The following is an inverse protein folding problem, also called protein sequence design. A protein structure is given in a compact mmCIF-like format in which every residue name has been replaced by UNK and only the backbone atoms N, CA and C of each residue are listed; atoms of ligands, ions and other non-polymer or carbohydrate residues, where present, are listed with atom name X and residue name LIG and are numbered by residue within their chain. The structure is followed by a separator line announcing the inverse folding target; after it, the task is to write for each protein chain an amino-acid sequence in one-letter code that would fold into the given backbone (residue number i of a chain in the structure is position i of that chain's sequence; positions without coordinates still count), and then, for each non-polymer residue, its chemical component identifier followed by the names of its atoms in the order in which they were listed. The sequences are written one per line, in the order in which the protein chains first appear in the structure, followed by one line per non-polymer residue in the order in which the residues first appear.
data_IF_109906357905
#
_entry.id   IF_109906357905
#
_cell.length_a   1.000
_cell.length_b   1.000
_cell.length_c   1.000
_cell.angle_alpha   90.00
_cell.angle_beta   90.00
_cell.angle_gamma   90.00
#
_symmetry.space_group_name_H-M   'P 1'
#
loop_
_entity.id
_entity.type
_entity.pdbx_description
1 polymer ?
#
# COMPACT_ATOMS: atom_id res chain seq x y z
N UNK A 1 -17.08 -18.25 -18.14
CA UNK A 1 -16.47 -17.36 -17.85
C UNK A 1 -15.13 -18.12 -18.03
N UNK A 2 -14.55 -17.24 -18.90
CA UNK A 2 -13.46 -17.56 -19.16
C UNK A 2 -12.53 -16.55 -18.25
N UNK A 3 -11.20 -17.67 -17.46
CA UNK A 3 -10.26 -17.42 -16.77
C UNK A 3 -9.27 -16.68 -17.37
N UNK A 4 -9.17 -15.17 -16.44
CA UNK A 4 -8.28 -14.17 -17.18
C UNK A 4 -6.86 -14.73 -16.66
N UNK A 5 -6.23 -15.67 -17.73
CA UNK A 5 -5.01 -15.77 -17.21
C UNK A 5 -3.86 -14.84 -17.80
N UNK A 6 -4.26 -13.70 -16.81
CA UNK A 6 -2.66 -12.88 -16.65
C UNK A 6 -1.53 -13.80 -16.72
N UNK A 7 -0.52 -13.65 -17.64
CA UNK A 7 0.61 -13.61 -17.70
C UNK A 7 1.72 -13.37 -16.84
N UNK A 8 1.32 -13.01 -15.73
CA UNK A 8 1.51 -11.80 -14.53
C UNK A 8 2.13 -12.41 -13.10
N UNK A 9 3.08 -12.55 -12.78
CA UNK A 9 3.42 -13.34 -11.40
C UNK A 9 2.74 -12.57 -10.43
N UNK A 10 1.97 -12.71 -9.67
CA UNK A 10 1.91 -11.35 -8.37
C UNK A 10 2.47 -12.31 -7.49
N UNK A 11 3.21 -11.20 -6.93
CA UNK A 11 3.73 -11.80 -5.45
C UNK A 11 3.09 -10.70 -4.33
N UNK A 12 2.82 -11.27 -2.78
CA UNK A 12 2.74 -11.22 -1.74
C UNK A 12 3.50 -10.72 -0.68
N UNK A 13 3.67 -9.69 -0.19
CA UNK A 13 4.71 -9.38 1.10
C UNK A 13 3.43 -8.75 2.37
N UNK A 14 3.21 -9.49 3.24
CA UNK A 14 2.58 -9.12 4.03
C UNK A 14 3.64 -8.86 5.39
N UNK A 15 3.65 -7.60 6.36
CA UNK A 15 4.72 -7.09 7.12
C UNK A 15 3.96 -6.36 8.26
N UNK A 16 3.62 -6.93 9.24
CA UNK A 16 2.85 -6.50 10.70
C UNK A 16 3.91 -5.79 10.86
N UNK A 17 2.76 -4.26 11.61
CA UNK A 17 3.36 -3.62 12.40
C UNK A 17 4.19 -2.23 11.30
N UNK A 18 4.43 -2.45 10.23
CA UNK A 18 5.09 -1.71 9.21
C UNK A 18 4.61 -0.22 9.28
N UNK A 19 5.29 0.97 9.37
CA UNK A 19 5.02 2.59 9.32
C UNK A 19 5.49 2.98 8.43
N UNK A 20 5.43 4.40 7.89
CA UNK A 20 5.72 5.36 7.08
C UNK A 20 7.43 5.16 7.74
N UNK A 21 8.23 5.35 8.51
CA UNK A 21 9.21 5.60 8.83
C UNK A 21 10.24 4.40 8.59
N UNK A 22 9.55 2.97 8.29
CA UNK A 22 10.49 1.82 8.31
C UNK A 22 10.03 1.37 6.85
N UNK A 23 8.95 1.63 6.07
CA UNK A 23 8.76 1.32 4.64
C UNK A 23 10.17 1.26 3.54
N UNK A 24 10.80 2.12 3.80
CA UNK A 24 11.75 1.99 2.61
C UNK A 24 12.60 0.96 2.97
N UNK A 25 13.33 0.56 4.23
CA UNK A 25 14.11 -0.32 4.75
C UNK A 25 13.14 -1.73 4.40
N UNK A 26 12.05 -1.72 4.55
CA UNK A 26 10.99 -2.90 4.20
C UNK A 26 11.27 -3.73 2.90
N UNK A 27 11.35 -2.33 1.98
CA UNK A 27 11.09 -2.75 0.66
C UNK A 27 12.75 -3.34 0.09
N UNK A 28 13.63 -2.52 0.36
CA UNK A 28 15.16 -2.82 0.19
C UNK A 28 15.60 -4.29 0.84
N UNK A 29 15.37 -4.62 1.98
CA UNK A 29 15.19 -5.64 2.66
C UNK A 29 14.77 -6.95 1.27
N UNK A 30 13.54 -6.75 1.29
CA UNK A 30 12.53 -7.21 0.17
C UNK A 30 13.33 -7.14 -1.15
N UNK A 31 13.71 -6.37 -1.80
CA UNK A 31 14.33 -6.80 -3.47
C UNK A 31 15.46 -7.50 -3.15
N UNK A 32 16.07 -7.06 -1.94
CA UNK A 32 17.56 -7.90 -2.17
C UNK A 32 17.35 -9.44 -2.53
N UNK A 33 16.26 -10.06 -1.71
CA UNK A 33 16.07 -11.54 -1.80
C UNK A 33 14.78 -11.75 -3.23
N UNK A 34 14.57 -10.71 -3.71
CA UNK A 34 13.38 -11.29 -4.82
C UNK A 34 14.37 -10.41 -6.30
N UNK A 35 13.18 -10.84 -7.31
CA UNK A 35 13.31 -10.13 -8.94
C UNK A 35 12.87 -8.54 -8.52
N UNK A 36 13.87 -7.41 -9.15
CA UNK A 36 12.33 -6.65 -9.09
C UNK A 36 11.67 -6.33 -10.00
N UNK A 37 10.42 -6.00 -9.08
CA UNK A 37 9.28 -5.64 -9.96
C UNK A 37 8.88 -4.12 -10.38
N UNK A 38 8.40 -4.30 -12.24
CA UNK A 38 8.02 -3.34 -12.79
C UNK A 38 6.85 -2.41 -12.33
N UNK A 39 6.07 -3.19 -11.22
CA UNK A 39 5.22 -2.65 -10.58
C UNK A 39 4.87 -2.77 -9.11
N UNK A 40 5.28 -1.60 -8.19
CA UNK A 40 5.27 -2.03 -6.32
C UNK A 40 4.11 -0.93 -6.61
N UNK A 41 3.24 -2.17 -5.38
CA UNK A 41 2.22 -1.57 -4.82
C UNK A 41 1.71 -1.36 -3.25
N UNK A 42 1.82 -0.20 -2.96
CA UNK A 42 1.78 0.12 -1.58
C UNK A 42 0.78 0.41 -1.28
N UNK A 43 0.09 -0.55 -0.01
CA UNK A 43 -1.07 0.05 0.60
C UNK A 43 -0.27 0.20 2.33
N UNK A 44 -0.17 0.95 2.71
CA UNK A 44 0.63 1.45 4.33
C UNK A 44 0.08 2.92 4.73
N UNK A 45 0.59 2.71 6.32
CA UNK A 45 -0.15 4.34 6.62
C UNK A 45 -0.77 4.17 7.84
N UNK A 46 -1.50 2.75 7.98
CA UNK A 46 -3.07 2.73 8.85
C UNK A 46 -2.56 2.26 9.94
N UNK A 47 -1.22 1.59 10.12
CA UNK A 47 -0.80 1.97 11.57
C UNK A 47 -0.39 3.11 12.45
N UNK A 48 0.26 4.33 11.23
CA UNK A 48 0.54 5.07 11.71
C UNK A 48 -0.38 6.60 11.88
N UNK A 49 -1.63 6.29 11.52
CA UNK A 49 -2.97 7.00 11.88
C UNK A 49 -3.39 6.55 13.45
N UNK A 50 -3.35 5.53 13.89
CA UNK A 50 -3.32 5.01 15.26
C UNK A 50 -2.43 5.75 16.71
N UNK A 51 -1.08 6.03 15.73
CA UNK A 51 -0.19 6.79 17.25
C UNK A 51 0.07 8.44 16.18
N UNK A 52 0.01 8.74 15.29
CA UNK A 52 0.97 9.63 14.61
C UNK A 52 -0.46 10.71 14.33
N UNK A 53 0.11 12.02 14.34
CA UNK A 53 -0.24 13.23 13.56
C UNK A 53 -0.84 13.22 12.41
N UNK A 54 -1.71 13.99 11.43
CA UNK A 54 -1.84 13.87 9.85
C UNK A 54 -0.74 14.29 9.59
N UNK A 55 -0.38 15.13 9.88
CA UNK A 55 1.29 16.09 9.84
C UNK A 55 2.72 15.18 9.92
N UNK A 56 2.44 14.37 10.64
CA UNK A 56 3.75 13.60 10.64
C UNK A 56 3.75 12.12 9.51
N UNK A 57 2.45 12.20 9.82
CA UNK A 57 1.99 10.68 8.55
C UNK A 57 2.51 11.38 7.17
N UNK A 58 2.03 12.51 6.83
CA UNK A 58 2.17 13.14 5.61
C UNK A 58 3.34 13.14 5.26
N UNK A 59 4.14 14.30 6.78
CA UNK A 59 5.27 14.21 6.24
C UNK A 59 6.92 13.03 5.46
N UNK A 60 6.03 12.02 6.67
CA UNK A 60 6.70 10.50 6.30
C UNK A 60 6.39 10.15 4.88
N UNK A 61 5.37 10.06 4.60
CA UNK A 61 4.94 9.60 3.08
C UNK A 61 5.41 10.22 2.04
N UNK A 62 5.62 11.71 2.30
CA UNK A 62 6.39 12.65 1.43
C UNK A 62 8.20 11.86 1.09
N UNK A 63 8.80 11.73 2.19
CA UNK A 63 9.68 11.50 2.67
C UNK A 63 10.34 9.91 1.35
N UNK A 64 9.16 8.98 2.00
CA UNK A 64 9.29 7.72 1.38
C UNK A 64 9.04 7.47 0.23
N UNK A 65 8.19 8.78 -0.33
CA UNK A 65 7.51 8.44 -1.63
C UNK A 65 9.05 9.19 -2.52
N UNK A 66 9.89 10.06 -1.92
CA UNK A 66 10.67 10.78 -2.89
C UNK A 66 11.84 9.38 -2.82
N UNK A 67 12.24 8.54 -1.51
CA UNK A 67 13.15 8.26 -1.48
C UNK A 67 13.20 6.37 -2.47
N UNK A 68 11.67 5.90 -2.74
CA UNK A 68 11.44 4.75 -3.41
C UNK A 68 11.28 5.28 -4.62
N UNK A 69 11.10 6.93 -4.95
CA UNK A 69 11.27 7.05 -6.46
C UNK A 69 12.66 6.72 -7.15
N UNK A 70 13.58 7.48 -6.27
CA UNK A 70 14.99 7.43 -6.14
C UNK A 70 15.66 6.04 -6.07
N UNK A 71 15.38 5.09 -5.41
CA UNK A 71 15.64 3.95 -4.88
C UNK A 71 15.26 2.70 -6.61
N UNK A 72 14.28 2.90 -6.75
CA UNK A 72 13.05 1.87 -7.58
C UNK A 72 12.95 2.81 -9.20
N UNK A 73 13.93 3.24 -9.83
CA UNK A 73 13.58 4.51 -11.09
C UNK A 73 13.04 4.18 -11.98
N UNK A 74 13.22 2.38 -12.44
CA UNK A 74 12.71 1.49 -13.04
C UNK A 74 11.07 0.60 -13.06
N UNK A 75 10.57 1.15 -11.33
CA UNK A 75 8.90 0.66 -10.92
C UNK A 75 8.39 1.47 -11.21
N UNK A 76 7.12 1.02 -11.49
CA UNK A 76 5.75 1.98 -11.65
C UNK A 76 5.20 1.84 -9.88
N UNK A 77 5.88 2.75 -9.13
CA UNK A 77 5.36 2.69 -7.69
C UNK A 77 3.91 3.44 -7.50
N UNK A 78 2.92 2.29 -7.23
CA UNK A 78 1.01 2.59 -7.30
C UNK A 78 1.01 2.93 -5.70
N UNK A 79 0.30 4.06 -5.08
CA UNK A 79 0.15 3.64 -4.03
C UNK A 79 -1.62 3.71 -3.50
N UNK A 80 -2.11 2.99 -2.97
CA UNK A 80 -3.48 2.44 -2.71
C UNK A 80 -3.74 3.15 -1.53
N UNK A 81 -4.56 3.64 -1.22
CA UNK A 81 -5.56 4.74 -0.26
C UNK A 81 -5.43 3.53 1.03
N UNK A 82 -5.28 4.23 2.02
CA UNK A 82 -5.41 3.53 3.11
C UNK A 82 -6.78 3.08 3.76
N UNK A 83 -7.26 1.62 3.62
CA UNK A 83 -8.64 1.36 3.81
C UNK A 83 -9.04 1.37 5.49
N UNK A 84 -10.32 1.17 4.92
CA UNK A 84 -10.76 1.35 6.35
C UNK A 84 -11.07 0.00 7.48
N UNK A 85 -10.90 0.26 8.67
CA UNK A 85 -10.83 -1.18 9.47
C UNK A 85 -11.96 -1.36 9.89
N UNK A 86 -12.73 -2.88 10.03
CA UNK A 86 -13.87 -2.73 10.56
C UNK A 86 -13.19 -2.55 11.92
N UNK A 87 -11.95 -2.92 12.62
CA UNK A 87 -11.72 -2.50 14.04
C UNK A 87 -10.00 -2.04 14.00
N UNK A 88 -10.08 -1.21 14.08
CA UNK A 88 -8.45 -0.65 14.57
C UNK A 88 -8.50 -0.95 15.61
N UNK A 89 -6.76 -1.45 15.15
CA UNK A 89 -5.96 -1.54 17.62
C UNK A 89 -5.44 -0.80 17.61
N UNK A 90 -6.56 0.26 18.31
CA UNK A 90 -5.65 1.84 18.72
C UNK A 90 -6.48 1.94 20.17
N UNK A 91 -6.32 2.27 20.86
CA UNK A 91 -6.97 3.58 21.73
C UNK A 91 -7.94 4.41 21.20
N UNK A 92 -7.59 4.66 19.93
CA UNK A 92 -8.27 5.50 19.51
C UNK A 92 -9.85 5.66 19.09
N UNK A 93 -10.77 6.30 19.14
CA UNK A 93 -12.61 6.21 18.43
C UNK A 93 -12.28 6.20 16.96
N UNK A 94 -12.80 5.68 16.78
CA UNK A 94 -12.81 5.38 15.21
C UNK A 94 -12.86 6.34 14.16
N UNK A 95 -14.25 6.92 14.94
CA UNK A 95 -14.52 8.60 14.08
C UNK A 95 -13.13 9.34 13.50
N UNK A 96 -12.45 9.66 14.95
CA UNK A 96 -10.61 9.78 14.67
C UNK A 96 -9.99 9.15 13.87
N UNK A 97 -10.06 7.99 13.60
CA UNK A 97 -8.97 7.62 12.97
C UNK A 97 -9.64 7.82 11.35
N UNK A 98 -10.83 7.14 11.57
CA UNK A 98 -11.34 7.64 9.99
C UNK A 98 -11.52 9.08 9.10
N UNK A 99 -11.68 9.84 10.48
CA UNK A 99 -11.24 11.33 9.52
C UNK A 99 -9.99 11.62 9.44
N UNK A 100 -8.64 11.13 9.98
CA UNK A 100 -7.10 10.92 9.96
C UNK A 100 -6.85 10.45 8.41
N UNK A 101 -7.57 9.65 8.51
CA UNK A 101 -7.87 8.40 6.73
C UNK A 101 -7.96 9.51 5.55
N UNK A 102 -9.73 9.92 5.73
CA UNK A 102 -9.92 10.75 4.92
C UNK A 102 -8.97 12.11 4.84
N UNK A 103 -8.21 12.95 5.90
CA UNK A 103 -7.30 13.94 5.36
C UNK A 103 -5.86 13.52 4.76
N UNK A 104 -5.38 12.19 5.43
CA UNK A 104 -4.50 11.37 4.24
C UNK A 104 -4.68 11.20 3.25
N UNK A 105 -5.56 10.42 2.90
CA UNK A 105 -5.57 9.88 1.70
C UNK A 105 -6.03 11.47 0.43
N UNK A 106 -6.85 12.75 1.17
CA UNK A 106 -6.77 13.70 0.44
C UNK A 106 -5.63 14.32 -0.31
N UNK A 107 -4.41 14.20 0.37
CA UNK A 107 -3.44 14.57 0.42
C UNK A 107 -2.40 13.96 -0.44
N UNK A 108 -2.90 12.42 -0.66
CA UNK A 108 -2.41 11.43 -1.32
C UNK A 108 -2.40 11.66 -3.00
N UNK A 109 -3.68 12.36 -3.08
CA UNK A 109 -4.24 12.37 -4.18
C UNK A 109 -3.77 13.46 -4.68
N UNK A 110 -3.16 14.99 -4.24
CA UNK A 110 -2.65 16.02 -4.73
C UNK A 110 -1.30 15.33 -5.08
N UNK A 111 -0.32 14.41 -4.00
CA UNK A 111 0.88 14.47 -4.40
C UNK A 111 1.43 13.75 -5.15
N UNK A 112 0.54 12.56 -5.77
CA UNK A 112 0.07 11.61 -7.06
C UNK A 112 -0.32 12.37 -8.19
N UNK A 113 -1.14 14.14 -8.01
CA UNK A 113 -0.87 14.38 -9.42
C UNK A 113 0.10 15.04 -9.77
N UNK A 114 1.24 15.65 -9.37
CA UNK A 114 2.05 16.23 -9.61
C UNK A 114 3.62 15.19 -9.80
N UNK A 115 3.16 14.61 -11.21
CA UNK A 115 4.53 13.72 -11.85
C UNK A 115 3.63 13.21 -12.96
N UNK A 116 4.02 13.91 -14.59
CA UNK A 116 3.97 13.31 -15.70
C UNK A 116 5.41 12.85 -16.29
N UNK A 117 5.75 12.01 -16.88
CA UNK A 117 5.04 10.61 -16.95
C UNK A 117 5.92 9.63 -16.83
N UNK A 118 5.76 8.40 -15.15
CA UNK A 118 6.25 7.53 -15.13
C UNK A 118 5.20 6.92 -14.53
N UNK A 119 3.82 6.39 -15.07
CA UNK A 119 2.80 5.64 -14.87
C UNK A 119 2.38 5.55 -12.69
N UNK A 120 2.43 6.76 -12.63
CA UNK A 120 1.44 6.95 -11.74
C UNK A 120 -0.38 6.93 -11.66
N UNK A 121 -0.74 5.57 -10.74
CA UNK A 121 -2.03 5.50 -11.23
C UNK A 121 -2.86 5.66 -8.89
N UNK A 122 -3.53 6.71 -9.33
CA UNK A 122 -3.75 6.05 -7.42
C UNK A 122 -5.64 5.60 -7.63
N UNK A 123 -5.06 4.51 -6.87
CA UNK A 123 -6.72 3.28 -7.07
C UNK A 123 -7.45 3.75 -5.75
N UNK A 124 -8.04 4.67 -6.27
CA UNK A 124 -9.21 5.36 -5.47
C UNK A 124 -10.19 3.56 -4.95
N UNK A 125 -11.20 3.33 -4.19
CA UNK A 125 -11.84 2.43 -3.58
C UNK A 125 -12.48 1.59 -4.77
N UNK A 126 -12.92 2.46 -5.57
CA UNK A 126 -13.73 2.33 -7.09
C UNK A 126 -12.76 1.37 -8.44
N UNK A 127 -11.73 1.51 -8.36
CA UNK A 127 -10.72 1.07 -9.68
C UNK A 127 -10.29 -0.34 -9.17
N UNK A 128 -10.97 -1.50 -8.71
CA UNK A 128 -10.75 -2.33 -8.86
C UNK A 128 -11.75 -3.29 -9.54
N UNK A 129 -11.37 -3.71 -10.46
CA UNK A 129 -12.41 -4.85 -11.21
C UNK A 129 -12.90 -5.53 -10.66
N UNK A 130 -14.28 -5.86 -10.93
CA UNK A 130 -15.28 -6.96 -10.52
C UNK A 130 -14.42 -8.36 -9.92
N UNK A 131 -13.97 -8.51 -8.76
CA UNK A 131 -13.52 -9.56 -8.13
C UNK A 131 -12.07 -9.67 -7.70
N UNK A 132 -11.47 -8.16 -7.69
CA UNK A 132 -10.13 -7.89 -7.55
C UNK A 132 -10.75 -7.58 -5.56
N UNK A 133 -11.48 -6.55 -5.25
CA UNK A 133 -11.87 -6.58 -4.08
C UNK A 133 -12.25 -8.24 -2.99
N UNK A 134 -12.32 -8.97 -3.90
CA UNK A 134 -12.22 -10.22 -3.21
C UNK A 134 -11.20 -10.48 -3.65
N UNK A 135 -10.09 -10.61 -4.13
CA UNK A 135 -8.84 -10.84 -4.04
C UNK A 135 -8.17 -10.37 -2.93
N UNK A 136 -8.04 -9.25 -2.88
CA UNK A 136 -7.76 -8.37 -1.37
C UNK A 136 -8.21 -8.56 -0.69
N UNK A 137 -9.42 -9.29 -0.12
CA UNK A 137 -9.95 -9.45 0.75
C UNK A 137 -9.89 -11.47 0.99
N UNK A 138 -9.55 -11.65 0.35
CA UNK A 138 -9.57 -13.02 0.11
C UNK A 138 -8.17 -13.98 0.06
N UNK A 139 -6.78 -12.80 -0.37
CA UNK A 139 -5.86 -13.06 0.36
C UNK A 139 -5.69 -13.04 1.44
N UNK A 140 -6.17 -12.14 2.36
CA UNK A 140 -6.34 -11.72 3.85
C UNK A 140 -6.92 -13.34 4.47
N UNK A 141 -8.16 -13.98 3.74
CA UNK A 141 -8.52 -15.49 4.43
C UNK A 141 -7.75 -16.99 3.87
N UNK A 142 -6.70 -16.49 3.06
CA UNK A 142 -5.81 -17.61 2.84
C UNK A 142 -4.62 -17.75 3.88
N UNK A 143 -4.41 -16.87 4.66
CA UNK A 143 -3.56 -16.65 5.93
C UNK A 143 -4.25 -16.58 7.43
N UNK A 144 -5.33 -17.68 6.85
CA UNK A 144 -5.88 -18.17 8.43
C UNK A 144 -5.23 -18.42 9.54
N UNK A 145 -3.91 -18.15 9.45
CA UNK A 145 -3.47 -18.10 11.09
C UNK A 145 -2.74 -17.10 11.56
N UNK A 146 -2.56 -15.96 10.73
CA UNK A 146 -2.34 -14.52 11.09
C UNK A 146 -2.98 -13.18 11.71
N UNK A 147 -2.77 -12.91 13.03
CA UNK A 147 -3.76 -11.92 13.72
C UNK A 147 -4.27 -11.35 13.28
N UNK A 148 -5.43 -10.56 13.25
CA UNK A 148 -6.07 -9.82 13.01
C UNK A 148 -5.00 -8.25 13.61
N UNK A 149 -4.07 -7.87 12.40
CA UNK A 149 -3.40 -6.77 12.58
C UNK A 149 -2.04 -6.26 11.22
N UNK A 150 -1.82 -7.98 10.71
CA UNK A 150 -0.70 -7.64 9.65
C UNK A 150 -1.30 -6.62 8.35
N UNK A 151 -0.63 -5.65 7.81
CA UNK A 151 -1.16 -4.87 6.40
C UNK A 151 0.15 -5.18 5.62
N UNK A 152 -0.28 -4.95 4.33
CA UNK A 152 0.38 -5.81 3.67
C UNK A 152 1.13 -4.73 2.51
N UNK A 153 2.35 -5.11 2.14
CA UNK A 153 2.92 -4.66 0.48
C UNK A 153 2.87 -5.36 -0.45
N UNK A 154 2.13 -4.95 -1.81
CA UNK A 154 1.66 -6.14 -2.30
C UNK A 154 3.11 -5.58 -3.61
N UNK A 155 3.88 -6.53 -4.10
CA UNK A 155 4.50 -6.45 -5.12
C UNK A 155 3.87 -7.23 -6.24
N UNK A 156 3.76 -6.49 -7.58
CA UNK A 156 2.95 -7.27 -8.44
C UNK A 156 4.67 -7.04 -9.59
N UNK A 157 5.32 -8.37 -9.42
CA UNK A 157 6.38 -8.73 -10.71
C UNK A 157 5.86 -9.21 -11.99
N UNK A 158 6.20 -8.44 -12.72
CA UNK A 158 6.11 -9.17 -14.01
C UNK A 158 7.48 -9.76 -14.63
N UNK A 159 7.80 -11.01 -14.43
CA UNK A 159 8.12 -12.15 -15.44
C UNK A 159 8.07 -12.29 -16.83
N UNK A 160 9.46 -11.57 -17.36
CA UNK A 160 8.37 -11.94 -19.06
C UNK A 160 9.36 -13.53 -19.01
#
# INVERSE_FOLDING_TARGET
MENLRLPTSIAWCGIGGLTCSTLGRSIEAYVLHSTLSKVLLLQHGGNDLCTDSCTKVRTNIKRENKYLRTAFTDTAIIWVDIIDRINWCSSLPRKIITSKRRRVSMFWSSVCAVGKPQHQYHCGHSFFPPGWSALVTSGAGVLSGHPAGCHYAIFITHNI
#
